data_IF_742554216314
#
_entry.id   IF_742554216314
#
_cell.length_a   1.000
_cell.length_b   1.000
_cell.length_c   1.000
_cell.angle_alpha   90.00
_cell.angle_beta   90.00
_cell.angle_gamma   90.00
#
_symmetry.space_group_name_H-M   'P 1'
#
loop_
_entity.id
_entity.type
_entity.pdbx_description
1 polymer ?
#
# COMPACT_ATOMS: atom_id res chain seq x y z
N UNK A 1 11.75 -31.17 6.31
CA UNK A 1 10.98 -30.83 7.61
C UNK A 1 10.63 -29.72 8.14
N UNK A 2 9.80 -30.10 8.74
CA UNK A 2 9.73 -28.68 10.24
C UNK A 2 11.27 -27.93 10.79
N UNK A 3 11.82 -29.16 11.42
CA UNK A 3 13.08 -28.72 11.50
C UNK A 3 14.20 -28.36 11.09
N UNK A 4 13.90 -28.72 9.84
CA UNK A 4 15.37 -28.54 8.74
C UNK A 4 15.04 -26.60 8.45
N UNK A 5 13.73 -25.73 8.28
CA UNK A 5 12.84 -24.83 8.09
C UNK A 5 13.59 -23.94 9.38
N UNK A 6 13.37 -24.39 11.05
CA UNK A 6 13.98 -24.00 11.72
C UNK A 6 15.27 -23.57 11.69
N UNK A 7 15.78 -24.53 11.55
CA UNK A 7 17.46 -24.55 11.42
C UNK A 7 17.83 -23.47 10.40
N UNK A 8 16.86 -23.68 9.26
CA UNK A 8 17.47 -22.46 8.06
C UNK A 8 16.91 -21.09 8.50
N UNK A 9 15.71 -20.91 8.98
CA UNK A 9 15.65 -19.47 9.77
C UNK A 9 16.84 -19.22 10.72
N UNK A 10 16.89 -19.82 11.80
CA UNK A 10 17.96 -19.73 12.65
C UNK A 10 19.80 -19.26 11.91
N UNK A 11 19.98 -20.05 11.24
CA UNK A 11 20.67 -19.63 10.39
C UNK A 11 21.35 -18.46 9.29
N UNK A 12 20.07 -17.92 8.56
CA UNK A 12 19.28 -17.03 8.41
C UNK A 12 19.59 -15.29 9.20
N UNK A 13 19.33 -15.69 10.72
CA UNK A 13 19.15 -14.95 11.21
C UNK A 13 20.48 -14.85 12.31
N UNK A 14 21.64 -15.60 11.35
CA UNK A 14 23.05 -15.97 12.46
C UNK A 14 22.27 -15.73 13.73
N UNK A 15 21.56 -16.62 14.66
CA UNK A 15 22.02 -16.71 15.97
C UNK A 15 21.89 -18.41 16.36
N UNK A 16 22.95 -18.53 17.46
CA UNK A 16 23.19 -19.68 17.77
C UNK A 16 21.88 -20.32 18.64
N UNK A 17 21.95 -21.47 18.53
CA UNK A 17 20.84 -22.59 19.14
C UNK A 17 20.28 -22.01 20.56
N UNK A 18 21.44 -21.24 21.53
CA UNK A 18 21.16 -21.31 22.51
C UNK A 18 20.19 -19.48 22.78
N UNK A 19 20.43 -18.81 21.59
CA UNK A 19 19.81 -17.37 21.70
C UNK A 19 18.56 -17.29 21.13
N UNK A 20 18.39 -18.56 19.98
CA UNK A 20 17.23 -18.82 19.89
C UNK A 20 16.29 -19.27 20.48
N UNK A 21 16.82 -20.28 21.53
CA UNK A 21 15.99 -20.76 22.21
C UNK A 21 15.41 -19.78 23.37
N UNK A 22 16.21 -18.95 24.31
CA UNK A 22 16.18 -17.99 24.63
C UNK A 22 15.41 -16.98 24.34
N UNK A 23 15.30 -16.75 23.00
CA UNK A 23 13.82 -15.45 22.50
C UNK A 23 12.32 -16.09 22.32
N UNK A 24 12.31 -17.66 22.03
CA UNK A 24 11.40 -18.01 21.75
C UNK A 24 10.76 -19.12 23.59
N UNK A 25 11.50 -18.87 24.22
CA UNK A 25 11.72 -19.37 25.69
C UNK A 25 11.62 -20.82 25.74
N UNK A 26 12.67 -21.20 24.96
CA UNK A 26 13.27 -22.52 25.31
C UNK A 26 14.74 -22.62 25.46
N UNK A 27 14.87 -23.79 25.87
CA UNK A 27 16.35 -24.14 26.38
C UNK A 27 17.20 -24.74 24.83
N UNK A 28 18.20 -24.83 24.59
CA UNK A 28 19.24 -24.88 23.67
C UNK A 28 19.67 -26.39 23.48
N UNK A 29 19.11 -27.43 24.16
CA UNK A 29 18.59 -28.65 24.27
C UNK A 29 17.33 -28.73 23.17
N UNK A 30 16.42 -27.96 23.31
CA UNK A 30 14.69 -28.46 22.75
C UNK A 30 15.12 -27.86 21.43
N UNK A 31 15.71 -27.16 21.16
CA UNK A 31 16.18 -26.36 19.78
C UNK A 31 17.08 -27.89 19.30
N UNK A 32 17.86 -27.84 19.35
CA UNK A 32 18.45 -28.97 18.91
C UNK A 32 18.27 -30.14 18.44
N UNK A 33 16.82 -30.52 19.53
CA UNK A 33 16.19 -31.96 19.12
C UNK A 33 15.30 -31.28 18.38
N UNK A 34 14.61 -30.32 17.98
CA UNK A 34 14.09 -29.80 17.11
C UNK A 34 14.59 -29.86 15.72
N UNK A 35 15.18 -29.17 15.79
CA UNK A 35 16.51 -29.02 14.47
C UNK A 35 16.87 -30.54 14.01
N UNK A 36 17.05 -31.74 14.95
CA UNK A 36 17.01 -32.88 14.54
C UNK A 36 15.96 -33.65 14.15
N UNK A 37 14.67 -33.10 13.84
CA UNK A 37 13.62 -33.54 13.39
C UNK A 37 12.39 -34.12 15.03
N UNK A 38 12.66 -33.15 15.80
CA UNK A 38 11.73 -34.37 16.85
C UNK A 38 10.54 -33.14 16.51
N UNK A 39 9.45 -33.83 16.58
CA UNK A 39 7.86 -32.85 16.40
C UNK A 39 7.73 -31.62 17.40
N UNK A 40 7.56 -31.15 16.36
CA UNK A 40 7.31 -29.45 17.21
C UNK A 40 5.70 -28.97 17.49
N UNK A 41 5.46 -28.62 18.77
CA UNK A 41 4.49 -27.96 19.13
C UNK A 41 4.14 -26.45 18.78
N UNK A 42 2.41 -26.63 18.51
CA UNK A 42 2.08 -25.51 18.01
C UNK A 42 2.05 -24.08 18.80
N UNK A 43 2.07 -24.36 20.14
CA UNK A 43 2.55 -22.93 20.86
C UNK A 43 4.46 -22.61 20.57
N UNK A 44 4.76 -23.59 20.44
CA UNK A 44 6.37 -23.02 19.78
C UNK A 44 6.35 -22.32 18.16
N UNK A 45 5.73 -23.29 17.58
CA UNK A 45 5.67 -22.52 16.00
C UNK A 45 4.54 -21.25 16.21
N UNK A 46 3.86 -20.88 16.87
CA UNK A 46 3.27 -19.91 17.36
C UNK A 46 4.39 -18.67 17.97
N UNK A 47 5.19 -18.81 18.92
CA UNK A 47 6.22 -18.53 19.47
C UNK A 47 7.66 -17.95 18.16
N UNK A 48 7.62 -18.41 17.63
CA UNK A 48 8.81 -18.51 16.41
C UNK A 48 8.16 -17.31 15.62
N UNK A 49 7.06 -18.02 14.66
CA UNK A 49 6.37 -16.70 13.93
C UNK A 49 5.86 -14.93 14.62
N UNK A 50 5.99 -15.37 15.66
CA UNK A 50 5.94 -14.05 16.66
C UNK A 50 6.98 -12.93 16.82
N UNK A 51 7.42 -14.09 16.99
CA UNK A 51 9.38 -13.63 17.43
C UNK A 51 9.96 -13.04 16.57
N UNK A 52 9.89 -13.42 15.32
CA UNK A 52 10.90 -13.56 13.96
C UNK A 52 10.21 -12.64 12.66
N UNK A 53 8.90 -12.79 13.34
CA UNK A 53 7.46 -12.35 11.81
C UNK A 53 7.84 -13.08 10.84
N UNK A 54 7.72 -14.64 10.99
CA UNK A 54 8.07 -15.60 9.89
C UNK A 54 6.75 -15.91 9.81
N UNK A 55 6.56 -16.04 8.70
CA UNK A 55 5.62 -16.44 7.63
C UNK A 55 5.02 -18.16 8.30
N UNK A 56 4.15 -18.04 8.76
CA UNK A 56 3.92 -19.83 9.43
C UNK A 56 3.55 -21.06 8.08
N UNK A 57 2.85 -20.14 7.09
CA UNK A 57 2.76 -20.95 6.04
C UNK A 57 4.17 -21.78 5.35
N UNK A 58 5.23 -20.83 5.42
CA UNK A 58 6.24 -21.23 5.20
C UNK A 58 7.09 -22.07 5.99
N UNK A 59 6.89 -21.83 7.15
CA UNK A 59 7.27 -22.67 8.01
C UNK A 59 6.79 -24.51 8.45
N UNK A 60 5.97 -24.30 7.61
CA UNK A 60 4.81 -25.62 8.19
C UNK A 60 4.76 -26.64 7.19
N UNK A 61 5.05 -25.57 5.52
CA UNK A 61 4.81 -26.49 4.69
C UNK A 61 6.11 -26.04 3.37
N UNK A 62 7.24 -25.14 3.59
CA UNK A 62 8.17 -24.65 2.55
C UNK A 62 7.37 -23.91 1.33
N UNK A 63 6.31 -23.39 1.25
CA UNK A 63 5.65 -22.45 0.19
C UNK A 63 5.53 -21.29 0.74
N UNK A 64 6.12 -20.51 0.15
CA UNK A 64 5.88 -18.94 0.21
C UNK A 64 6.80 -18.29 0.64
N UNK A 65 7.03 -17.16 1.30
CA UNK A 65 8.29 -16.23 1.81
C UNK A 65 8.29 -16.70 3.21
N UNK A 66 9.42 -16.44 3.87
CA UNK A 66 10.11 -16.73 4.80
C UNK A 66 9.33 -16.22 5.65
N UNK A 67 9.76 -14.43 5.71
CA UNK A 67 8.96 -13.65 6.90
C UNK A 67 7.94 -12.91 6.00
N UNK A 68 7.12 -11.99 7.13
CA UNK A 68 5.96 -11.64 6.42
C UNK A 68 6.86 -9.80 5.88
N UNK A 69 6.51 -9.71 4.93
CA UNK A 69 6.49 -8.15 4.79
C UNK A 69 7.00 -7.28 6.42
N UNK A 70 7.52 -6.27 6.42
CA UNK A 70 7.57 -4.87 7.09
C UNK A 70 6.17 -3.78 6.57
N UNK A 71 5.47 -3.37 7.26
CA UNK A 71 4.72 -2.33 6.22
C UNK A 71 5.69 -1.21 5.20
N UNK A 72 6.83 -1.35 5.64
CA UNK A 72 7.70 -0.66 4.91
C UNK A 72 8.18 -1.47 3.48
N UNK A 73 8.50 -2.60 4.18
CA UNK A 73 8.66 -3.84 2.34
C UNK A 73 7.69 -3.88 1.88
N UNK A 74 6.47 -3.84 2.52
CA UNK A 74 4.83 -3.73 1.64
C UNK A 74 4.81 -2.61 0.67
N UNK A 75 5.43 -1.19 1.53
CA UNK A 75 5.53 0.13 0.68
C UNK A 75 6.56 0.51 -0.36
N UNK A 76 7.52 -0.52 0.11
CA UNK A 76 8.71 -0.63 -1.05
C UNK A 76 8.28 -1.51 -2.48
N UNK A 77 7.78 -2.19 -1.85
CA UNK A 77 7.42 -3.26 -3.23
C UNK A 77 6.08 -2.82 -4.20
N UNK A 78 5.38 -2.27 -3.31
CA UNK A 78 4.34 -0.91 -4.18
C UNK A 78 5.16 -0.50 -4.84
N UNK A 79 5.96 0.68 -4.37
CA UNK A 79 6.84 1.90 -5.14
C UNK A 79 7.18 1.01 -5.94
N UNK A 80 8.32 0.01 -5.93
CA UNK A 80 8.53 -1.06 -7.45
C UNK A 80 8.21 -1.31 -8.78
N UNK A 81 6.99 -1.96 -8.07
CA UNK A 81 5.63 -2.00 -8.57
C UNK A 81 5.17 -1.75 -9.49
N UNK A 82 4.75 0.28 -9.13
CA UNK A 82 4.11 1.50 -10.00
C UNK A 82 5.24 1.87 -10.33
N UNK A 83 6.84 1.41 -10.23
CA UNK A 83 7.51 2.92 -10.51
C UNK A 83 7.29 3.95 -10.01
N UNK A 84 7.38 4.21 -9.05
CA UNK A 84 6.85 5.57 -8.31
C UNK A 84 7.69 6.11 -7.81
N UNK A 85 7.64 7.66 -7.90
CA UNK A 85 9.13 8.07 -7.31
C UNK A 85 9.04 8.47 -5.55
N UNK A 86 10.31 8.72 -5.57
CA UNK A 86 10.56 9.35 -3.67
C UNK A 86 9.55 10.20 -3.28
N UNK A 87 9.34 10.98 -4.41
CA UNK A 87 7.82 12.17 -3.40
C UNK A 87 6.66 11.50 -3.45
N UNK A 88 6.20 10.35 -3.87
CA UNK A 88 4.70 9.62 -4.04
C UNK A 88 5.52 8.61 -2.31
N UNK A 89 6.83 7.60 -2.68
CA UNK A 89 6.54 7.21 -1.82
C UNK A 89 6.59 7.25 -0.13
N UNK A 90 7.25 8.63 -0.16
CA UNK A 90 7.19 9.21 1.26
C UNK A 90 5.73 10.08 1.64
N UNK A 91 4.52 10.58 0.27
CA UNK A 91 3.92 11.36 0.62
C UNK A 91 3.01 9.84 1.12
N UNK A 92 2.75 8.44 0.50
CA UNK A 92 2.54 6.80 0.99
C UNK A 92 2.66 6.66 2.13
N UNK A 93 4.32 6.77 2.71
CA UNK A 93 4.20 6.70 4.18
C UNK A 93 3.90 7.45 5.06
N UNK A 94 3.77 8.34 5.58
CA UNK A 94 3.45 9.84 5.65
C UNK A 94 1.86 9.56 6.03
N UNK A 95 1.15 9.40 4.77
CA UNK A 95 -0.44 8.93 5.01
C UNK A 95 -1.01 8.06 5.85
N UNK A 96 -0.38 6.79 5.79
CA UNK A 96 -0.74 5.44 6.07
C UNK A 96 -0.26 5.43 7.69
N UNK A 97 1.19 6.39 8.03
CA UNK A 97 1.28 6.58 9.11
C UNK A 97 0.20 7.47 9.89
N UNK A 98 -0.53 8.64 9.34
CA UNK A 98 -1.65 9.30 9.85
C UNK A 98 -2.76 8.18 10.98
N UNK A 99 -3.49 8.91 11.72
CA UNK A 99 -4.26 8.71 12.50
C UNK A 99 -5.79 8.56 11.61
N UNK A 100 -6.37 7.91 12.31
CA UNK A 100 -7.57 7.40 10.74
C UNK A 100 -8.88 9.01 10.65
N UNK A 101 -8.48 9.87 11.65
CA UNK A 101 -9.17 10.86 11.67
C UNK A 101 -8.28 12.22 10.98
N UNK A 102 -6.99 11.86 11.13
CA UNK A 102 -7.06 13.19 10.29
C UNK A 102 -6.13 12.58 8.87
N UNK A 103 -6.38 11.23 8.49
CA UNK A 103 -6.61 10.28 7.15
C UNK A 103 -8.06 11.20 6.83
N UNK A 104 -9.12 11.28 7.37
CA UNK A 104 -10.46 11.10 7.18
C UNK A 104 -10.19 12.87 6.54
N UNK A 105 -9.47 13.79 7.54
CA UNK A 105 -9.51 15.12 6.81
C UNK A 105 -8.67 15.53 6.09
N UNK A 106 -8.12 14.98 5.78
CA UNK A 106 -7.38 14.95 4.65
C UNK A 106 -7.86 14.83 2.94
N UNK A 107 -8.12 13.54 3.00
CA UNK A 107 -9.63 13.11 1.97
C UNK A 107 -11.03 14.00 1.76
N UNK A 108 -11.20 14.51 2.77
CA UNK A 108 -12.35 15.16 2.76
C UNK A 108 -12.03 16.61 2.05
N UNK A 109 -11.13 16.82 2.19
CA UNK A 109 -10.25 18.62 1.86
C UNK A 109 -9.98 18.13 0.06
N UNK A 110 -9.59 16.91 0.06
CA UNK A 110 -8.85 15.97 -1.48
C UNK A 110 -9.93 16.09 -2.41
N UNK A 111 -11.03 15.49 -1.43
CA UNK A 111 -12.42 15.95 -2.55
C UNK A 111 -13.37 17.36 -2.53
N UNK A 112 -13.52 18.17 -1.14
CA UNK A 112 -13.96 19.55 -1.60
C UNK A 112 -13.08 20.06 -2.68
N UNK A 113 -12.01 20.30 -2.96
CA UNK A 113 -11.35 20.76 -3.81
C UNK A 113 -11.83 20.64 -5.13
N UNK A 114 -11.55 19.12 -5.43
CA UNK A 114 -11.93 18.34 -6.76
C UNK A 114 -13.37 18.90 -7.03
N UNK A 115 -14.51 19.19 -6.30
CA UNK A 115 -15.92 19.56 -6.57
C UNK A 115 -15.75 20.60 -6.90
N UNK A 116 -15.12 21.35 -5.85
CA UNK A 116 -15.03 23.38 -6.59
C UNK A 116 -14.24 23.44 -8.08
N UNK A 117 -13.23 22.45 -8.57
CA UNK A 117 -12.74 22.57 -9.70
C UNK A 117 -13.45 22.28 -10.59
N UNK A 118 -14.06 21.15 -10.55
CA UNK A 118 -15.24 20.57 -11.44
C UNK A 118 -16.36 21.54 -11.44
N UNK A 119 -16.98 22.23 -10.87
CA UNK A 119 -17.90 23.33 -11.05
C UNK A 119 -17.15 24.89 -11.13
N UNK A 120 -15.96 25.15 -11.40
CA UNK A 120 -15.66 26.00 -12.11
C UNK A 120 -14.79 25.86 -13.36
N UNK A 121 -14.74 24.73 -13.89
CA UNK A 121 -14.92 23.96 -15.44
C UNK A 121 -16.10 23.88 -16.02
N UNK A 122 -17.31 23.68 -15.46
CA UNK A 122 -18.45 23.69 -15.69
C UNK A 122 -18.92 25.02 -16.12
N UNK A 123 -18.72 26.24 -15.15
CA UNK A 123 -19.14 27.68 -15.39
C UNK A 123 -18.34 28.15 -16.62
N UNK A 124 -17.36 27.57 -16.82
CA UNK A 124 -16.23 28.58 -17.95
C UNK A 124 -17.04 27.61 -19.43
N UNK A 125 -17.01 26.36 -19.42
CA UNK A 125 -17.64 25.58 -20.58
C UNK A 125 -19.36 26.26 -20.92
N UNK A 126 -19.99 26.46 -19.56
CA UNK A 126 -20.91 27.24 -20.04
C UNK A 126 -21.16 28.29 -20.38
N UNK A 127 -20.11 29.38 -20.20
CA UNK A 127 -20.18 30.94 -20.44
C UNK A 127 -19.77 30.57 -21.90
N UNK A 128 -18.54 29.94 -22.64
CA UNK A 128 -18.09 29.54 -23.59
C UNK A 128 -19.32 29.23 -24.52
N UNK A 129 -20.07 28.88 -24.28
CA UNK A 129 -21.14 28.27 -24.84
C UNK A 129 -21.80 29.38 -25.71
N UNK A 130 -22.65 29.97 -24.30
CA UNK A 130 -23.70 31.18 -24.33
C UNK A 130 -22.72 31.88 -24.91
N UNK A 131 -21.18 32.36 -25.41
CA UNK A 131 -20.82 33.23 -25.99
C UNK A 131 -20.86 33.00 -27.42
N UNK A 132 -20.75 31.34 -27.54
CA UNK A 132 -21.17 31.04 -29.34
C UNK A 132 -22.35 31.16 -29.62
N UNK A 133 -23.29 31.32 -29.04
CA UNK A 133 -24.83 31.42 -28.96
C UNK A 133 -25.17 32.74 -29.72
N UNK A 134 -24.85 33.68 -28.20
CA UNK A 134 -24.74 34.98 -28.94
C UNK A 134 -24.00 35.52 -30.58
N UNK A 135 -23.10 35.24 -30.48
CA UNK A 135 -22.14 35.47 -31.73
C UNK A 135 -23.07 35.01 -33.11
N UNK A 136 -23.53 33.67 -33.18
CA UNK A 136 -24.43 32.99 -33.84
C UNK A 136 -25.55 33.90 -34.51
N UNK A 137 -26.44 34.10 -33.25
CA UNK A 137 -27.16 35.28 -33.78
C UNK A 137 -27.05 36.45 -34.34
N UNK A 138 -25.96 37.04 -33.54
CA UNK A 138 -25.43 38.33 -34.46
C UNK A 138 -25.16 38.35 -35.28
N UNK A 139 -24.63 37.13 -36.13
CA UNK A 139 -24.14 36.64 -37.49
C UNK A 139 -25.16 36.62 -38.43
N UNK A 140 -26.76 35.75 -37.85
CA UNK A 140 -27.86 35.52 -38.36
C UNK A 140 -28.57 37.02 -38.75
N UNK A 141 -28.50 37.76 -37.57
CA UNK A 141 -29.34 39.30 -37.50
C UNK A 141 -28.56 40.43 -38.95
N UNK A 142 -27.26 40.12 -38.63
CA UNK A 142 -26.48 41.19 -40.02
C UNK A 142 -27.04 40.38 -41.48
N UNK A 143 -27.12 39.09 -41.68
CA UNK A 143 -27.32 38.70 -43.02
C UNK A 143 -28.98 38.76 -43.22
N UNK A 144 -29.83 38.88 -42.11
CA UNK A 144 -31.25 39.30 -42.92
C UNK A 144 -31.37 40.67 -42.93
N UNK A 145 -30.11 41.61 -42.37
CA UNK A 145 -30.36 42.73 -42.35
C UNK A 145 -30.09 43.35 -43.87
N UNK A 146 -29.06 42.69 -44.32
CA UNK A 146 -28.71 42.78 -45.73
C UNK A 146 -28.71 42.36 -46.94
N UNK A 147 -30.22 41.26 -46.47
CA UNK A 147 -31.38 40.73 -47.54
C UNK A 147 -32.80 42.19 -47.73
N UNK A 148 -32.89 42.36 -46.67
CA UNK A 148 -34.23 43.33 -46.58
C UNK A 148 -33.22 44.83 -47.34
N UNK A 149 -32.29 45.07 -47.52
CA UNK A 149 -31.45 46.32 -48.58
C UNK A 149 -31.40 45.86 -49.64
N UNK A 150 -31.86 45.11 -50.59
CA UNK A 150 -32.04 44.81 -51.47
C UNK A 150 -33.27 44.37 -52.49
#
# INVERSE_FOLDING_TARGET
>A
MIGDRIKELRKHLKLTQARFGEIIGLKQNSVALIEAGRETSDQTIFAICREFRVNETWLRTGTGDMFIPSPEDEIENLCERYNLDRAARVLIEKFVMLPDADRKVILDYVCSVAVDLRCEAKKEDLHAEVDRQIEQEKKKSRNDSEYDAL
#
